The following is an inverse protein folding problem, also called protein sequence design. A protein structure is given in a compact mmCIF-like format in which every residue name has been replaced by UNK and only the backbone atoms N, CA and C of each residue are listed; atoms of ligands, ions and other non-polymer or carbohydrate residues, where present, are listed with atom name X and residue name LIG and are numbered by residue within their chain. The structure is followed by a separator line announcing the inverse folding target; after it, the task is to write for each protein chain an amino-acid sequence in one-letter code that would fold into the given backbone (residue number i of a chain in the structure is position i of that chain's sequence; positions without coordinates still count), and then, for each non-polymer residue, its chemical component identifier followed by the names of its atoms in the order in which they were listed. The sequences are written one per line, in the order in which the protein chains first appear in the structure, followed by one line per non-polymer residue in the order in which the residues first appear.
data_IF_129047741040
#
_entry.id   IF_129047741040
#
_cell.length_a   1.000
_cell.length_b   1.000
_cell.length_c   1.000
_cell.angle_alpha   90.00
_cell.angle_beta   90.00
_cell.angle_gamma   90.00
#
_symmetry.space_group_name_H-M   'P 1'
#
loop_
_entity.id
_entity.type
_entity.pdbx_description
1 polymer ?
#
# COMPACT_ATOMS: atom_id res chain seq x y z
N UNK A 1 12.02 -15.44 4.27
CA UNK A 1 10.57 -15.71 3.74
C UNK A 1 9.66 -15.50 5.19
N UNK A 2 8.45 -14.67 5.01
CA UNK A 2 7.16 -14.38 5.66
C UNK A 2 5.82 -15.03 5.27
N UNK A 3 5.22 -15.32 6.41
CA UNK A 3 4.49 -16.20 6.69
C UNK A 3 3.16 -15.10 7.75
N UNK A 4 1.49 -15.20 7.09
CA UNK A 4 0.98 -14.67 7.92
C UNK A 4 0.53 -15.83 8.56
N UNK A 5 -0.11 -15.29 10.02
CA UNK A 5 -0.56 -16.24 10.79
C UNK A 5 -2.08 -16.87 10.79
N UNK A 6 -2.67 -17.89 10.39
CA UNK A 6 -4.37 -18.11 10.09
C UNK A 6 -4.84 -17.34 11.61
N UNK A 7 -4.29 -16.97 12.71
CA UNK A 7 -4.83 -16.11 13.64
C UNK A 7 -4.92 -14.96 14.13
N UNK A 8 -4.79 -14.27 12.52
CA UNK A 8 -4.70 -12.93 12.73
C UNK A 8 -5.90 -12.20 12.34
N UNK A 9 -6.62 -11.36 13.12
CA UNK A 9 -7.57 -10.94 12.29
C UNK A 9 -7.64 -10.06 10.95
N UNK A 10 -8.83 -10.02 10.43
CA UNK A 10 -9.08 -9.30 8.85
C UNK A 10 -8.74 -7.51 9.20
N UNK A 11 -9.02 -6.49 10.30
CA UNK A 11 -8.40 -5.52 10.68
C UNK A 11 -6.76 -5.46 10.95
N UNK A 12 -6.66 -6.25 11.49
CA UNK A 12 -5.27 -6.67 11.85
C UNK A 12 -4.40 -6.70 10.18
N UNK A 13 -4.37 -7.30 9.65
CA UNK A 13 -4.12 -7.87 7.83
C UNK A 13 -4.35 -6.54 7.27
N UNK A 14 -5.32 -5.97 7.08
CA UNK A 14 -5.92 -4.46 6.41
C UNK A 14 -4.92 -3.35 6.88
N UNK A 15 -4.80 -3.29 8.25
CA UNK A 15 -3.68 -2.05 8.85
C UNK A 15 -2.65 -2.32 8.24
N UNK A 16 -1.76 -3.45 8.78
CA UNK A 16 -0.59 -3.69 8.34
C UNK A 16 -0.32 -3.67 6.60
N UNK A 17 -1.49 -4.23 5.47
CA UNK A 17 -1.50 -3.75 4.20
C UNK A 17 -1.18 -1.93 4.15
N UNK A 18 -1.76 -1.38 4.52
CA UNK A 18 -1.99 -0.39 4.37
C UNK A 18 -0.75 0.97 4.68
N UNK A 19 -0.22 0.05 6.15
CA UNK A 19 1.06 0.48 6.28
C UNK A 19 2.07 0.34 5.81
N UNK A 20 2.41 -0.96 4.78
CA UNK A 20 3.27 -1.32 3.90
C UNK A 20 3.29 -0.63 2.53
N UNK A 21 1.80 -0.45 2.21
CA UNK A 21 1.74 0.34 1.05
C UNK A 21 2.00 1.99 1.10
N UNK A 22 1.83 2.67 2.54
CA UNK A 22 2.40 3.81 2.73
C UNK A 22 3.88 3.99 2.56
N UNK A 23 4.32 3.33 3.32
CA UNK A 23 6.23 2.55 3.57
C UNK A 23 6.55 2.82 1.67
N UNK A 24 5.79 1.48 1.00
CA UNK A 24 6.15 1.33 -0.30
C UNK A 24 6.16 2.80 -1.11
N UNK A 25 4.96 3.56 -0.87
CA UNK A 25 4.90 4.52 -1.79
C UNK A 25 6.02 5.57 -1.35
N UNK A 26 6.31 6.03 -0.06
CA UNK A 26 7.55 6.78 0.28
C UNK A 26 8.54 6.51 -0.05
N UNK A 27 9.51 5.35 -0.36
CA UNK A 27 10.38 4.83 -0.61
C UNK A 27 10.16 5.22 -2.01
N UNK A 28 9.03 4.97 -3.35
CA UNK A 28 8.86 4.93 -4.42
C UNK A 28 9.28 6.70 -4.35
N UNK A 29 8.52 7.13 -3.96
CA UNK A 29 8.90 8.40 -3.95
C UNK A 29 9.86 9.53 -4.11
N UNK A 30 10.80 8.86 -2.59
CA UNK A 30 12.02 8.98 -2.78
C UNK A 30 12.99 8.34 -3.81
N UNK A 31 12.91 7.55 -4.46
CA UNK A 31 13.61 6.90 -5.25
C UNK A 31 12.83 7.70 -6.69
N UNK A 32 11.75 8.28 -6.94
CA UNK A 32 11.39 9.06 -8.27
C UNK A 32 12.29 10.32 -8.15
N UNK A 33 12.68 10.92 -7.26
CA UNK A 33 13.18 12.22 -7.44
C UNK A 33 14.68 12.13 -7.70
N UNK A 34 15.58 11.08 -7.97
CA UNK A 34 16.69 10.67 -8.39
C UNK A 34 15.91 9.89 -9.98
N UNK A 35 15.36 9.93 -10.49
CA UNK A 35 14.65 9.51 -11.87
C UNK A 35 14.76 10.40 -13.02
N UNK A 36 14.87 10.65 -13.98
CA UNK A 36 14.40 11.59 -14.95
C UNK A 36 13.62 10.88 -16.36
N UNK A 37 13.06 11.78 -16.92
CA UNK A 37 12.77 11.26 -18.08
C UNK A 37 11.47 9.94 -17.97
N UNK A 38 11.41 9.36 -18.96
CA UNK A 38 10.66 7.74 -18.99
C UNK A 38 10.86 6.79 -17.82
N UNK A 39 11.66 6.54 -16.69
CA UNK A 39 12.33 6.06 -15.89
C UNK A 39 10.98 6.39 -14.80
N UNK A 40 11.26 7.98 -14.44
CA UNK A 40 10.27 9.24 -14.05
C UNK A 40 8.44 9.12 -13.67
N UNK A 41 8.31 8.68 -14.96
CA UNK A 41 6.98 8.56 -15.65
C UNK A 41 6.95 7.02 -15.27
N UNK A 42 7.61 6.16 -15.32
CA UNK A 42 7.33 4.61 -14.75
C UNK A 42 7.24 4.85 -13.29
N UNK A 43 7.62 5.21 -12.65
CA UNK A 43 8.09 4.73 -10.69
C UNK A 43 6.64 6.15 -10.80
N UNK A 44 6.30 7.27 -11.05
CA UNK A 44 5.39 7.69 -10.81
C UNK A 44 3.83 6.89 -11.44
N UNK A 45 4.05 5.93 -12.35
CA UNK A 45 2.47 5.28 -12.70
C UNK A 45 2.57 4.51 -11.84
N UNK A 46 3.54 3.45 -11.06
CA UNK A 46 4.10 2.60 -9.80
C UNK A 46 3.45 3.34 -8.73
N UNK A 47 3.73 4.26 -8.31
CA UNK A 47 3.55 5.01 -7.28
C UNK A 47 1.40 5.21 -7.04
N UNK A 48 1.12 5.87 -8.47
CA UNK A 48 -0.59 5.49 -8.55
C UNK A 48 -0.97 4.48 -8.07
N UNK A 49 -0.38 3.35 -8.61
CA UNK A 49 -1.06 2.25 -8.23
C UNK A 49 -0.84 1.41 -6.93
N UNK A 50 0.44 1.81 -6.27
CA UNK A 50 0.32 1.87 -4.66
C UNK A 50 -1.01 2.61 -3.81
N UNK A 51 -0.71 4.08 -4.71
CA UNK A 51 -1.77 4.55 -3.82
C UNK A 51 -3.59 4.60 -3.95
N UNK A 52 -3.87 3.58 -5.35
CA UNK A 52 -5.06 3.32 -5.28
C UNK A 52 -5.21 2.04 -4.56
N UNK A 53 -4.02 0.74 -4.39
CA UNK A 53 -3.85 -0.18 -3.46
C UNK A 53 -4.34 0.15 -2.36
N UNK A 54 -3.67 1.45 -1.59
CA UNK A 54 -4.00 2.00 -0.22
C UNK A 54 -5.07 2.42 -0.12
N UNK A 55 -6.40 3.77 -0.82
CA UNK A 55 -7.64 3.44 -1.21
C UNK A 55 -8.52 2.25 -1.03
N UNK A 56 -8.23 0.88 -1.83
CA UNK A 56 -8.83 -0.17 -1.61
C UNK A 56 -9.06 -0.29 0.05
N UNK A 57 -7.56 -1.26 0.16
CA UNK A 57 -7.73 -1.16 1.62
C UNK A 57 -8.22 -0.83 2.78
N UNK A 58 -7.96 0.58 2.62
CA UNK A 58 -8.72 1.75 3.85
C UNK A 58 -10.57 1.09 3.48
N UNK A 59 -10.37 0.88 1.78
CA UNK A 59 -11.94 1.16 1.94
C UNK A 59 -12.70 -0.40 2.34
N UNK A 60 -11.74 -1.16 2.45
CA UNK A 60 -12.04 -2.86 2.93
C UNK A 60 -12.09 -2.67 4.69
N UNK A 61 -11.31 -1.93 4.75
CA UNK A 61 -11.05 -1.79 6.54
C UNK A 61 -12.73 -0.95 7.32
N UNK A 62 -12.68 -0.41 6.25
CA UNK A 62 -14.28 0.84 6.69
C UNK A 62 -15.27 -0.73 6.76
N UNK A 63 -15.25 -1.21 5.76
CA UNK A 63 -16.69 -2.51 5.46
C UNK A 63 -16.01 -3.37 6.40
N UNK A 64 -14.86 -4.22 7.24
CA UNK A 64 -15.15 -4.62 7.76
C UNK A 64 -15.15 -3.79 9.66
N UNK A 65 -14.84 -3.14 9.78
CA UNK A 65 -15.53 -2.08 11.02
C UNK A 65 -16.72 -2.00 11.42
N UNK A 66 -17.53 -1.65 9.85
CA UNK A 66 -19.13 -1.53 10.15
C UNK A 66 -19.99 -3.15 10.50
N UNK A 67 -18.67 -4.12 10.44
CA UNK A 67 -20.22 -5.16 10.67
C UNK A 67 -19.52 -6.09 12.38
N UNK A 68 -18.67 -5.11 12.97
CA UNK A 68 -18.31 -5.23 13.99
C UNK A 68 -19.29 -4.88 15.42
#
# INVERSE_FOLDING_TARGET
MFTVSDSVDTEALLANLSETLASANAMLSDLAFGLEGSRRHVALGVAQMIELGALLANKALDRVELRT
#
